data_IF_476709102527
#
_entry.id   IF_476709102527
#
_cell.length_a   1.000
_cell.length_b   1.000
_cell.length_c   1.000
_cell.angle_alpha   90.00
_cell.angle_beta   90.00
_cell.angle_gamma   90.00
#
_symmetry.space_group_name_H-M   'P 1'
#
loop_
_entity.id
_entity.type
_entity.pdbx_description
1 polymer ?
#
# COMPACT_ATOMS: atom_id res chain seq x y z
N UNK A 1 -6.50 -27.12 -19.39
CA UNK A 1 -6.88 -25.85 -20.31
C UNK A 1 -5.96 -24.93 -19.95
N UNK A 2 -4.75 -24.66 -20.70
CA UNK A 2 -3.88 -23.51 -20.93
C UNK A 2 -3.82 -22.66 -21.57
N UNK A 3 -4.44 -21.63 -20.74
CA UNK A 3 -4.98 -20.29 -21.97
C UNK A 3 -3.65 -19.54 -22.24
N UNK A 4 -3.28 -19.14 -23.40
CA UNK A 4 -1.97 -18.23 -24.24
C UNK A 4 -1.68 -17.27 -23.01
N UNK A 5 -0.70 -17.46 -21.84
CA UNK A 5 0.50 -16.75 -21.41
C UNK A 5 0.86 -15.26 -22.31
N UNK A 6 0.08 -13.92 -22.01
CA UNK A 6 0.60 -13.04 -22.73
C UNK A 6 2.07 -12.58 -22.81
N UNK A 7 2.85 -12.09 -24.08
CA UNK A 7 4.11 -12.42 -23.80
C UNK A 7 4.21 -10.59 -23.08
N UNK A 8 3.45 -9.88 -23.08
CA UNK A 8 3.60 -7.94 -22.44
C UNK A 8 3.24 -8.43 -21.38
N UNK A 9 2.71 -9.55 -20.45
CA UNK A 9 2.66 -9.66 -19.10
C UNK A 9 3.54 -10.60 -18.36
N UNK A 10 4.68 -11.01 -19.17
CA UNK A 10 6.08 -11.55 -18.63
C UNK A 10 7.24 -10.35 -18.43
N UNK A 11 6.52 -9.15 -19.41
CA UNK A 11 7.60 -7.99 -19.11
C UNK A 11 7.08 -7.37 -18.24
N UNK A 12 6.32 -7.23 -18.04
CA UNK A 12 5.64 -6.11 -16.59
C UNK A 12 5.89 -7.00 -15.49
N UNK A 13 5.63 -8.54 -15.55
CA UNK A 13 6.32 -9.20 -14.15
C UNK A 13 7.75 -9.11 -13.76
N UNK A 14 8.86 -9.02 -14.87
CA UNK A 14 9.59 -8.99 -14.66
C UNK A 14 10.28 -7.43 -14.17
N UNK A 15 9.39 -6.43 -14.97
CA UNK A 15 9.69 -4.99 -14.76
C UNK A 15 9.70 -4.47 -12.95
N UNK A 16 7.84 -5.47 -12.61
CA UNK A 16 7.63 -4.79 -11.65
C UNK A 16 8.32 -5.91 -10.49
N UNK A 17 9.02 -7.07 -10.50
CA UNK A 17 9.71 -7.81 -9.95
C UNK A 17 11.12 -6.99 -9.64
N UNK A 18 11.96 -6.32 -10.90
CA UNK A 18 12.89 -5.55 -10.66
C UNK A 18 12.95 -4.14 -9.79
N UNK A 19 11.70 -3.48 -10.37
CA UNK A 19 11.24 -2.50 -9.08
C UNK A 19 11.23 -2.50 -7.79
N UNK A 20 10.68 -3.45 -7.36
CA UNK A 20 10.19 -4.03 -5.99
C UNK A 20 11.39 -4.41 -5.31
N UNK A 21 12.91 -4.80 -6.34
CA UNK A 21 14.08 -5.10 -5.79
C UNK A 21 14.80 -3.91 -5.50
N UNK A 22 14.34 -2.71 -6.06
CA UNK A 22 14.88 -1.18 -5.78
C UNK A 22 14.59 -0.73 -4.38
N UNK A 23 12.94 -1.36 -3.90
CA UNK A 23 11.92 -0.23 -3.16
C UNK A 23 12.30 -1.33 -1.54
N UNK A 24 12.76 -2.75 -1.84
CA UNK A 24 13.00 -3.32 -0.34
C UNK A 24 14.39 -3.47 -0.55
N UNK A 25 14.64 -3.11 1.14
CA UNK A 25 16.12 -3.65 1.35
C UNK A 25 16.88 -4.73 1.33
N UNK A 26 15.94 -5.70 1.66
CA UNK A 26 16.35 -7.10 1.58
C UNK A 26 15.16 -7.73 0.97
N UNK A 27 15.10 -9.17 -0.01
CA UNK A 27 14.28 -10.07 -0.47
C UNK A 27 14.94 -11.33 -0.80
N UNK A 28 14.60 -12.27 -0.46
CA UNK A 28 15.45 -13.33 -0.68
C UNK A 28 14.88 -14.25 -1.74
N UNK A 29 13.44 -14.28 -1.77
CA UNK A 29 12.74 -14.90 -2.91
C UNK A 29 11.19 -13.91 -3.16
N UNK A 30 10.89 -13.22 -4.77
CA UNK A 30 10.12 -12.83 -5.04
C UNK A 30 9.73 -13.41 -6.13
N UNK A 31 8.38 -13.97 -5.97
CA UNK A 31 7.54 -13.78 -7.46
C UNK A 31 6.59 -13.31 -7.62
N UNK A 32 6.48 -12.61 -8.81
CA UNK A 32 5.01 -11.56 -9.48
C UNK A 32 4.44 -12.36 -10.85
N UNK A 33 3.16 -12.80 -10.48
CA UNK A 33 2.37 -13.34 -11.39
C UNK A 33 1.71 -12.07 -11.88
N UNK A 34 1.40 -11.65 -13.20
CA UNK A 34 0.24 -10.74 -13.63
C UNK A 34 -0.69 -11.81 -14.71
N UNK A 35 -1.93 -11.54 -13.79
CA UNK A 35 -2.78 -12.11 -15.31
C UNK A 35 -3.43 -10.88 -16.06
N UNK A 36 -3.65 -11.14 -17.33
CA UNK A 36 -4.16 -10.16 -18.65
C UNK A 36 -3.95 -10.79 -19.76
N UNK A 37 -4.59 -10.48 -20.54
CA UNK A 37 -4.69 -10.42 -21.67
C UNK A 37 -3.73 -9.25 -22.39
N UNK A 38 -2.57 -9.67 -23.59
CA UNK A 38 -2.24 -8.34 -24.24
C UNK A 38 -2.93 -6.94 -24.28
N UNK A 39 -4.18 -7.31 -25.03
CA UNK A 39 -4.85 -5.70 -24.99
C UNK A 39 -5.23 -5.44 -24.07
N UNK A 40 -5.96 -6.05 -22.51
CA UNK A 40 -6.54 -5.65 -21.85
C UNK A 40 -4.83 -4.63 -21.25
N UNK A 41 -3.71 -4.84 -21.18
CA UNK A 41 -2.69 -4.44 -20.81
C UNK A 41 -2.04 -3.29 -21.51
N UNK A 42 -2.23 -3.28 -22.42
CA UNK A 42 -1.87 -2.25 -23.63
C UNK A 42 -3.04 -1.26 -23.65
N UNK A 43 -4.45 -1.21 -23.28
CA UNK A 43 -5.30 -0.61 -22.96
C UNK A 43 -5.33 -0.18 -21.62
N UNK A 44 -4.55 -0.45 -20.33
CA UNK A 44 -4.09 0.35 -19.37
C UNK A 44 -5.10 -0.63 -18.27
N UNK A 45 -5.29 -1.92 -18.94
CA UNK A 45 -5.86 -2.78 -17.65
C UNK A 45 -5.66 -4.03 -17.36
N UNK A 46 -4.89 -4.29 -15.98
CA UNK A 46 -4.87 -5.63 -15.45
C UNK A 46 -5.76 -6.44 -14.67
N UNK A 47 -5.92 -7.18 -14.74
CA UNK A 47 -7.12 -7.61 -13.77
C UNK A 47 -6.43 -7.78 -12.05
N UNK A 48 -5.34 -8.53 -12.86
CA UNK A 48 -5.19 -9.12 -11.39
C UNK A 48 -3.01 -8.72 -10.90
N UNK A 49 -2.53 -8.86 -10.03
CA UNK A 49 -1.30 -8.95 -9.72
C UNK A 49 -1.17 -9.93 -8.66
N UNK A 50 -0.63 -11.18 -8.88
CA UNK A 50 0.08 -11.76 -7.46
C UNK A 50 1.33 -11.46 -7.27
N UNK A 51 1.42 -11.25 -5.76
CA UNK A 51 2.56 -10.99 -5.18
C UNK A 51 2.99 -11.85 -4.43
N UNK A 52 4.00 -12.83 -4.20
CA UNK A 52 4.51 -13.94 -3.05
C UNK A 52 6.23 -13.58 -2.47
N UNK A 53 6.46 -13.53 -1.41
CA UNK A 53 7.86 -13.02 -1.29
C UNK A 53 7.83 -14.13 0.12
N UNK A 54 9.08 -14.09 0.13
CA UNK A 54 9.88 -14.76 1.39
C UNK A 54 11.21 -14.24 2.47
N UNK A 55 11.25 -14.16 2.90
CA UNK A 55 11.91 -12.99 3.84
C UNK A 55 12.55 -11.68 3.26
N UNK A 56 11.60 -10.80 3.25
CA UNK A 56 11.71 -9.58 3.06
C UNK A 56 11.76 -8.88 3.78
N UNK A 57 12.40 -7.33 3.99
CA UNK A 57 12.35 -6.40 4.55
C UNK A 57 12.00 -5.07 3.78
N UNK A 58 11.14 -4.59 4.11
CA UNK A 58 10.15 -3.20 3.80
C UNK A 58 10.63 -1.87 4.63
N UNK A 59 11.44 -0.94 4.02
CA UNK A 59 11.45 0.34 5.38
C UNK A 59 11.84 -0.33 7.25
N UNK A 60 13.19 -0.85 6.94
CA UNK A 60 12.89 -1.98 8.57
C UNK A 60 11.93 -2.94 9.23
N UNK A 61 10.77 -3.63 8.25
CA UNK A 61 9.68 -3.99 8.62
C UNK A 61 10.29 -5.60 8.51
N UNK A 62 10.43 -6.75 8.99
CA UNK A 62 10.89 -7.77 8.54
C UNK A 62 9.88 -8.58 8.75
N UNK A 63 9.51 -9.09 7.70
CA UNK A 63 8.62 -9.85 7.29
C UNK A 63 9.35 -11.55 6.62
N UNK A 64 8.50 -12.95 7.43
CA UNK A 64 8.94 -14.49 6.91
C UNK A 64 8.00 -14.41 5.45
N UNK A 65 7.25 -14.33 5.84
CA UNK A 65 6.74 -14.85 4.01
C UNK A 65 5.26 -13.50 4.11
N UNK A 66 5.08 -12.81 2.65
CA UNK A 66 3.99 -11.90 2.14
C UNK A 66 3.71 -12.26 0.85
N UNK A 67 2.00 -12.64 1.30
CA UNK A 67 1.42 -13.38 -0.35
C UNK A 67 0.47 -12.13 -0.42
N UNK A 68 0.42 -11.28 -1.44
CA UNK A 68 -0.77 -10.14 -1.74
C UNK A 68 -0.93 -10.27 -3.44
N UNK A 69 -2.54 -10.07 -3.36
CA UNK A 69 -2.98 -9.91 -4.48
C UNK A 69 -3.52 -8.48 -4.47
N UNK A 70 -3.55 -7.69 -5.83
CA UNK A 70 -3.79 -6.41 -5.98
C UNK A 70 -4.86 -6.96 -7.35
N UNK A 71 -5.82 -6.66 -7.52
CA UNK A 71 -7.23 -6.47 -8.51
C UNK A 71 -7.49 -5.10 -8.95
N UNK A 72 -7.91 -5.33 -10.37
CA UNK A 72 -9.03 -4.29 -11.12
C UNK A 72 -7.68 -2.74 -11.19
N UNK A 73 -6.35 -3.05 -11.75
CA UNK A 73 -5.21 -1.98 -11.28
C UNK A 73 -5.73 -1.28 -12.80
N UNK A 74 -6.01 -0.04 -13.07
CA UNK A 74 -6.19 1.24 -14.24
C UNK A 74 -5.18 2.08 -14.21
N UNK A 75 -3.95 1.79 -14.89
CA UNK A 75 -2.75 2.52 -15.52
C UNK A 75 -2.56 2.76 -16.83
N UNK A 76 -2.54 4.85 -16.90
CA UNK A 76 -2.80 5.29 -18.28
C UNK A 76 -1.58 4.54 -19.21
N UNK A 77 -1.28 3.47 -19.89
CA UNK A 77 -0.35 2.70 -20.61
C UNK A 77 -0.33 3.34 -21.64
N UNK A 78 -1.39 3.60 -22.63
CA UNK A 78 -1.38 4.29 -23.42
C UNK A 78 -0.97 5.69 -23.59
N UNK A 79 -1.43 6.65 -22.78
CA UNK A 79 -0.45 7.81 -22.75
C UNK A 79 0.92 7.86 -22.38
N UNK A 80 1.78 6.74 -21.40
CA UNK A 80 2.96 6.64 -21.26
C UNK A 80 3.89 6.27 -22.83
N UNK A 81 3.37 5.44 -23.43
CA UNK A 81 3.98 5.29 -24.89
C UNK A 81 3.67 6.63 -25.84
N UNK A 82 2.97 7.53 -25.50
CA UNK A 82 3.36 9.04 -25.68
C UNK A 82 3.99 10.00 -24.97
N UNK A 83 4.62 9.17 -24.45
CA UNK A 83 5.49 10.33 -23.66
C UNK A 83 4.66 10.76 -22.26
N UNK A 84 3.83 10.87 -21.65
CA UNK A 84 3.04 11.08 -20.31
C UNK A 84 4.07 10.31 -19.22
N UNK A 85 3.90 10.72 -17.96
CA UNK A 85 4.52 9.64 -16.96
C UNK A 85 3.52 8.73 -16.29
N UNK A 86 3.50 7.56 -16.06
CA UNK A 86 3.26 6.41 -15.81
C UNK A 86 2.04 6.86 -14.34
N UNK A 87 0.42 6.77 -14.14
CA UNK A 87 -0.50 7.14 -13.60
C UNK A 87 -1.34 6.13 -13.05
N UNK A 88 -1.59 5.86 -11.67
CA UNK A 88 -2.70 5.34 -11.65
C UNK A 88 -3.86 5.98 -12.04
N UNK A 89 -4.93 5.37 -12.55
CA UNK A 89 -6.29 6.14 -12.65
C UNK A 89 -7.58 6.00 -11.64
N UNK A 90 -7.40 5.02 -10.97
CA UNK A 90 -7.77 4.20 -9.66
C UNK A 90 -6.95 3.36 -8.89
N UNK A 91 -7.26 4.15 -7.51
CA UNK A 91 -6.55 3.19 -6.24
C UNK A 91 -6.32 2.21 -6.39
N UNK A 92 -5.45 1.30 -6.37
CA UNK A 92 -5.38 -0.43 -6.31
C UNK A 92 -5.94 -0.59 -4.89
N UNK A 93 -6.58 -2.05 -5.67
CA UNK A 93 -7.31 -2.67 -4.31
C UNK A 93 -6.31 -3.74 -4.20
N UNK A 94 -5.87 -4.15 -2.71
CA UNK A 94 -4.81 -4.85 -2.75
C UNK A 94 -5.28 -6.10 -1.50
N UNK A 95 -5.01 -7.01 -1.23
CA UNK A 95 -5.51 -8.21 -0.30
C UNK A 95 -4.48 -9.04 -0.01
N UNK A 96 -4.49 -9.77 1.35
CA UNK A 96 -3.48 -10.43 1.00
C UNK A 96 -3.05 -10.73 2.88
N UNK A 97 -2.13 -12.05 2.95
CA UNK A 97 -2.17 -12.39 4.22
C UNK A 97 -0.17 -11.58 4.40
N UNK A 98 0.15 -11.60 5.55
CA UNK A 98 1.48 -11.39 5.78
C UNK A 98 1.76 -12.09 7.24
N UNK A 99 2.78 -13.17 7.37
CA UNK A 99 3.02 -13.68 8.33
C UNK A 99 4.44 -12.77 9.16
N UNK A 100 4.70 -13.04 10.61
CA UNK A 100 5.80 -12.40 11.22
C UNK A 100 5.59 -13.40 12.05
N UNK A 101 7.49 -13.87 12.29
CA UNK A 101 7.49 -14.23 13.86
C UNK A 101 7.75 -13.12 15.18
N UNK A 102 8.03 -13.66 15.94
CA UNK A 102 8.00 -12.44 17.06
C UNK A 102 9.67 -12.41 17.10
N UNK A 103 10.45 -12.96 16.53
CA UNK A 103 11.65 -12.01 16.37
C UNK A 103 11.74 -11.18 15.15
N UNK A 104 11.11 -11.62 14.24
CA UNK A 104 10.69 -10.47 13.23
C UNK A 104 9.96 -9.36 13.51
N UNK A 105 9.10 -9.62 14.27
CA UNK A 105 8.20 -8.50 14.79
C UNK A 105 9.02 -7.50 15.62
N UNK A 106 9.64 -7.94 16.57
CA UNK A 106 10.83 -7.42 17.32
C UNK A 106 11.34 -6.56 17.06
N UNK A 107 12.33 -7.00 15.62
CA UNK A 107 13.64 -6.38 14.91
C UNK A 107 12.50 -5.16 14.24
N UNK A 108 11.12 -5.33 13.74
CA UNK A 108 10.19 -4.39 13.01
C UNK A 108 9.90 -3.11 14.05
N UNK A 109 9.90 -3.71 15.70
CA UNK A 109 9.76 -2.39 16.08
C UNK A 109 10.93 -1.65 16.11
N UNK A 110 12.05 -1.53 15.50
CA UNK A 110 12.90 -0.30 15.16
C UNK A 110 12.42 0.15 14.11
N UNK A 111 11.39 -0.33 13.38
CA UNK A 111 11.04 0.68 11.62
C UNK A 111 10.47 2.12 12.39
N UNK A 112 10.54 3.27 11.18
CA UNK A 112 9.66 3.84 11.89
C UNK A 112 8.20 3.76 11.51
N UNK A 113 8.08 3.01 10.66
CA UNK A 113 6.64 2.56 9.51
C UNK A 113 5.67 2.15 10.86
N UNK A 114 6.27 0.77 11.38
CA UNK A 114 5.35 -0.01 12.52
C UNK A 114 5.72 1.12 13.59
N UNK A 115 6.21 1.46 14.30
CA UNK A 115 6.59 2.51 15.49
C UNK A 115 5.63 3.43 14.77
N UNK A 116 5.31 4.20 13.72
CA UNK A 116 4.62 5.15 13.76
C UNK A 116 3.17 4.64 13.59
N UNK A 117 2.61 3.17 13.24
CA UNK A 117 1.37 2.66 13.04
C UNK A 117 0.47 2.36 14.13
N UNK A 118 1.70 1.89 15.04
CA UNK A 118 1.47 1.67 16.69
C UNK A 118 1.25 2.95 17.36
N UNK A 119 1.92 3.75 17.20
CA UNK A 119 1.88 5.58 18.04
C UNK A 119 0.25 5.44 17.28
N UNK A 120 -0.14 5.56 15.99
CA UNK A 120 -1.27 6.08 15.81
C UNK A 120 -2.83 4.91 16.30
N UNK A 121 -2.71 3.68 16.25
CA UNK A 121 -3.27 2.69 16.99
C UNK A 121 -3.48 3.11 18.24
N UNK A 122 -2.37 3.19 18.98
CA UNK A 122 -2.42 3.80 20.57
C UNK A 122 -3.52 4.77 20.55
N UNK A 123 -2.80 5.81 20.16
CA UNK A 123 -3.77 7.38 20.21
C UNK A 123 -5.69 7.23 19.63
N UNK A 124 -5.64 5.93 18.81
CA UNK A 124 -7.14 5.86 18.62
C UNK A 124 -7.17 5.13 19.70
N UNK A 125 -6.55 4.12 20.69
CA UNK A 125 -7.42 3.23 21.49
C UNK A 125 -7.65 3.81 22.78
N UNK A 126 -6.53 5.23 22.88
CA UNK A 126 -6.89 5.89 24.02
C UNK A 126 -8.51 6.26 24.23
N UNK A 127 -8.70 6.33 25.27
CA UNK A 127 -10.63 6.29 25.95
C UNK A 127 -10.58 7.88 25.57
N UNK A 128 -11.64 8.43 25.31
CA UNK A 128 -12.20 9.25 25.40
C UNK A 128 -12.63 9.90 26.35
N UNK A 129 -11.55 9.74 27.20
CA UNK A 129 -11.39 10.37 28.48
C UNK A 129 -11.30 11.76 29.01
N UNK A 130 -11.15 12.62 27.68
CA UNK A 130 -11.53 14.29 27.97
C UNK A 130 -12.94 14.12 27.27
N UNK A 131 -13.98 13.90 27.19
CA UNK A 131 -15.06 14.06 26.76
C UNK A 131 -15.21 14.29 28.10
N UNK A 132 -15.40 15.12 29.25
CA UNK A 132 -15.25 14.94 30.49
C UNK A 132 -14.84 16.55 31.52
N UNK A 133 -14.53 17.38 30.31
CA UNK A 133 -14.18 18.89 31.40
C UNK A 133 -14.20 19.83 30.88
N UNK A 134 -15.50 20.69 30.15
CA UNK A 134 -16.00 21.82 29.86
C UNK A 134 -17.10 22.23 30.57
N UNK A 135 -16.92 21.96 32.19
CA UNK A 135 -17.75 23.17 32.99
C UNK A 135 -16.92 23.81 33.96
N UNK A 136 -15.87 24.79 33.68
CA UNK A 136 -16.27 25.97 34.26
C UNK A 136 -15.18 26.80 33.38
N UNK A 137 -15.57 27.44 32.19
CA UNK A 137 -15.02 29.04 32.11
C UNK A 137 -16.14 29.78 32.24
N UNK A 138 -16.87 30.15 33.47
CA UNK A 138 -17.41 31.31 33.83
C UNK A 138 -16.66 31.86 33.75
N UNK A 139 -17.03 33.63 33.24
CA UNK A 139 -16.34 34.73 33.17
C UNK A 139 -15.52 34.75 31.88
N UNK A 140 -16.50 35.31 30.69
CA UNK A 140 -15.69 36.20 29.94
C UNK A 140 -15.01 35.55 28.30
N UNK A 141 -15.73 35.25 27.60
CA UNK A 141 -15.50 34.67 25.99
C UNK A 141 -16.67 35.53 25.28
N UNK A 142 -16.00 36.92 25.05
CA UNK A 142 -16.86 37.81 23.97
C UNK A 142 -16.37 37.05 22.72
N UNK A 143 -17.19 36.96 21.78
CA UNK A 143 -17.15 35.97 20.67
C UNK A 143 -15.86 36.20 19.44
N UNK A 144 -15.88 35.26 18.66
CA UNK A 144 -15.44 35.42 17.53
C UNK A 144 -15.96 33.77 16.98
N UNK A 145 -16.65 33.93 15.67
CA UNK A 145 -17.64 33.17 15.18
C UNK A 145 -16.53 32.46 14.45
N UNK A 146 -15.85 30.89 14.79
CA UNK A 146 -15.26 30.24 14.07
C UNK A 146 -15.82 29.57 13.22
N UNK A 147 -15.65 29.52 11.27
CA UNK A 147 -16.42 29.56 10.29
C UNK A 147 -15.36 28.70 9.77
N UNK A 148 -15.22 27.52 9.72
CA UNK A 148 -15.19 26.23 8.95
C UNK A 148 -15.78 26.00 7.81
N UNK A 149 -14.92 25.78 6.69
CA UNK A 149 -15.54 25.62 5.24
C UNK A 149 -14.57 24.69 4.60
N UNK A 150 -15.23 23.40 4.46
CA UNK A 150 -14.15 22.39 3.89
C UNK A 150 -14.70 22.69 2.12
N UNK A 151 -13.66 22.33 1.20
CA UNK A 151 -14.20 22.13 0.06
C UNK A 151 -13.54 20.87 -0.29
N UNK A 152 -14.49 20.51 -1.09
CA UNK A 152 -13.95 18.85 -1.81
C UNK A 152 -12.99 18.62 -3.14
#
# INVERSE_FOLDING_TARGET
MAEGRAPLGRLLESAVQLWLRTQVERIDELQVAIAGRNRQILQGYIPEVALAARTAIYQGLHLERAALTGQNIRINLGQILRGQPLRLLEPITASGELFLTAANLQASLASPLLRQALTDLLALLRPAAEAGSQILCRWGCIGKRFSWRLTN
#
